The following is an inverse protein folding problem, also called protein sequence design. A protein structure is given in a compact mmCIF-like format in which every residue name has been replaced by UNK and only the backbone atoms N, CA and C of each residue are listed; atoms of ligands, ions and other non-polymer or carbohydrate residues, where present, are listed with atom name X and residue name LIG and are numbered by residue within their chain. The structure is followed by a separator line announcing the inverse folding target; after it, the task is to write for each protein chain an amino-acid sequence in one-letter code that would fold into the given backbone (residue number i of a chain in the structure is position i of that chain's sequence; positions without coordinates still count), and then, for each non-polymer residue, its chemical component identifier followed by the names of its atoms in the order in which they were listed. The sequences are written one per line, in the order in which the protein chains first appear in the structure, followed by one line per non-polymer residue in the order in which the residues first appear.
data_IF_016371890008
#
_entry.id   IF_016371890008
#
_cell.length_a   1.000
_cell.length_b   1.000
_cell.length_c   1.000
_cell.angle_alpha   90.00
_cell.angle_beta   90.00
_cell.angle_gamma   90.00
#
_symmetry.space_group_name_H-M   'P 1'
#
loop_
_entity.id
_entity.type
_entity.pdbx_description
1 polymer ?
#
# COMPACT_ATOMS: atom_id res chain seq x y z
N UNK A 1 63.12 -58.06 9.61
CA UNK A 1 64.27 -56.76 9.33
C UNK A 1 63.27 -56.34 8.92
N UNK A 2 63.31 -55.14 9.53
CA UNK A 2 63.72 -53.72 10.47
C UNK A 2 62.66 -52.95 11.03
N UNK A 3 63.04 -52.29 12.63
CA UNK A 3 61.86 -51.81 13.50
C UNK A 3 61.50 -50.46 13.17
N UNK A 4 60.38 -50.35 13.88
CA UNK A 4 59.40 -49.14 13.58
C UNK A 4 60.88 -47.71 14.55
N UNK A 5 60.00 -46.87 14.25
CA UNK A 5 60.43 -45.63 14.73
C UNK A 5 59.76 -44.84 15.82
N UNK A 6 59.36 -44.63 17.12
CA UNK A 6 58.70 -44.12 17.75
C UNK A 6 59.18 -42.66 17.73
N UNK A 7 57.46 -41.65 17.94
CA UNK A 7 57.65 -40.63 17.68
C UNK A 7 56.71 -40.36 19.10
N UNK A 8 57.07 -38.81 19.70
CA UNK A 8 56.58 -38.91 21.32
C UNK A 8 55.05 -38.34 21.29
N UNK A 9 54.27 -38.10 22.30
CA UNK A 9 53.00 -37.90 22.78
C UNK A 9 53.55 -36.08 22.90
N UNK A 10 52.77 -35.47 22.79
CA UNK A 10 52.60 -33.76 23.57
C UNK A 10 51.12 -33.58 23.87
N UNK A 11 51.08 -33.48 25.22
CA UNK A 11 49.62 -33.27 25.69
C UNK A 11 49.40 -31.96 25.55
N UNK A 12 48.51 -31.76 24.58
CA UNK A 12 47.61 -29.91 24.75
C UNK A 12 46.98 -29.84 26.03
N UNK A 13 46.48 -28.87 26.17
CA UNK A 13 45.82 -28.62 27.57
C UNK A 13 44.47 -28.34 26.31
N UNK A 14 43.38 -28.64 26.89
CA UNK A 14 42.01 -28.36 26.50
C UNK A 14 41.31 -27.05 27.26
N UNK A 15 41.60 -25.69 26.98
CA UNK A 15 41.11 -24.74 27.89
C UNK A 15 39.15 -24.86 26.96
N UNK A 16 38.49 -25.20 28.55
CA UNK A 16 36.95 -25.04 28.31
C UNK A 16 36.60 -23.74 28.12
N UNK A 17 35.93 -23.51 26.79
CA UNK A 17 35.71 -21.73 26.96
C UNK A 17 34.19 -22.07 26.80
N UNK A 18 33.38 -21.91 28.31
CA UNK A 18 32.03 -22.00 28.31
C UNK A 18 31.43 -20.88 27.61
N UNK A 19 30.67 -20.97 26.13
CA UNK A 19 29.92 -19.86 25.58
C UNK A 19 29.09 -19.79 25.99
N UNK A 20 28.32 -19.09 26.73
CA UNK A 20 26.92 -18.34 27.40
C UNK A 20 26.62 -18.17 26.26
N UNK A 21 25.55 -18.95 25.38
CA UNK A 21 24.74 -19.14 24.40
C UNK A 21 23.28 -17.47 24.89
N UNK A 22 23.78 -16.11 24.83
CA UNK A 22 22.59 -14.96 25.55
C UNK A 22 21.59 -15.18 23.94
N UNK A 23 20.44 -15.91 24.45
CA UNK A 23 19.09 -16.01 23.48
C UNK A 23 18.64 -14.35 23.79
N UNK A 24 19.10 -13.59 23.03
CA UNK A 24 18.21 -11.60 22.90
C UNK A 24 17.05 -11.88 22.39
N UNK A 25 16.48 -12.21 23.45
CA UNK A 25 14.37 -12.03 22.81
C UNK A 25 14.19 -10.69 21.93
N UNK A 26 14.77 -10.82 20.55
CA UNK A 26 14.70 -9.49 20.07
C UNK A 26 12.49 -9.51 19.86
N UNK A 27 12.54 -8.53 20.48
CA UNK A 27 11.60 -7.88 20.77
C UNK A 27 11.69 -6.71 19.59
N UNK A 28 10.78 -7.60 18.21
CA UNK A 28 10.70 -6.83 17.10
C UNK A 28 9.94 -5.26 17.47
N UNK A 29 10.85 -4.05 17.69
CA UNK A 29 9.61 -2.99 18.19
C UNK A 29 9.64 -2.38 16.66
N UNK A 30 7.85 -2.69 15.85
CA UNK A 30 7.69 -1.94 15.13
C UNK A 30 8.43 0.05 14.71
N UNK A 31 9.91 -0.35 13.73
CA UNK A 31 10.28 1.16 14.04
C UNK A 31 8.75 1.75 13.48
N UNK A 32 8.18 2.67 14.06
CA UNK A 32 7.49 4.31 13.91
C UNK A 32 8.82 4.80 13.01
N UNK A 33 8.04 5.03 11.81
CA UNK A 33 8.65 5.77 10.70
C UNK A 33 9.29 6.98 11.12
N UNK A 34 9.49 7.47 11.53
CA UNK A 34 9.75 9.41 11.65
C UNK A 34 10.05 10.23 10.95
N UNK A 35 9.76 10.69 10.61
CA UNK A 35 9.81 12.00 9.36
C UNK A 35 10.16 13.34 9.92
N UNK A 36 11.05 13.88 9.57
CA UNK A 36 11.80 15.01 10.44
C UNK A 36 11.60 16.23 8.90
N UNK A 37 10.13 17.02 9.41
CA UNK A 37 9.74 17.97 8.72
C UNK A 37 9.77 19.56 9.08
N UNK A 38 9.88 20.66 8.27
CA UNK A 38 10.30 22.05 8.40
C UNK A 38 8.51 22.60 8.43
N UNK A 39 7.81 22.87 9.78
CA UNK A 39 7.05 23.80 9.65
C UNK A 39 6.80 25.14 9.99
N UNK A 40 6.19 26.18 9.19
CA UNK A 40 6.27 27.63 9.49
C UNK A 40 4.67 27.84 9.71
N UNK A 41 4.73 29.25 10.74
CA UNK A 41 3.02 29.56 11.43
C UNK A 41 3.31 30.83 11.61
N UNK A 42 1.98 30.92 10.97
CA UNK A 42 1.49 33.01 11.96
C UNK A 42 0.75 32.85 12.59
N UNK A 43 0.87 33.66 13.53
CA UNK A 43 -0.12 34.04 14.41
C UNK A 43 -0.42 35.44 15.54
N UNK A 44 -1.59 35.55 16.07
CA UNK A 44 -1.63 36.65 16.86
C UNK A 44 -0.66 36.74 18.09
N UNK A 45 -0.15 35.67 18.79
CA UNK A 45 0.63 35.66 19.54
C UNK A 45 1.49 34.61 19.32
N UNK A 46 2.51 34.53 19.85
CA UNK A 46 3.84 33.08 19.64
C UNK A 46 3.36 31.93 19.54
N UNK A 47 2.48 31.16 20.63
CA UNK A 47 1.62 30.14 20.77
C UNK A 47 0.31 29.77 19.68
N UNK A 48 0.28 30.80 18.99
CA UNK A 48 -0.73 30.45 18.05
C UNK A 48 -0.06 30.07 16.52
N UNK A 49 1.03 31.18 16.40
CA UNK A 49 1.75 31.03 15.42
C UNK A 49 2.51 29.44 15.46
N UNK A 50 3.29 29.15 17.25
CA UNK A 50 3.62 27.68 17.04
C UNK A 50 2.96 26.75 16.50
N UNK A 51 1.34 26.80 16.83
CA UNK A 51 0.51 25.75 16.51
C UNK A 51 0.08 25.74 15.30
N UNK A 52 0.34 26.72 14.66
CA UNK A 52 0.42 26.96 12.99
C UNK A 52 1.56 25.91 12.52
N UNK A 53 2.73 26.31 13.04
CA UNK A 53 4.20 25.78 12.54
C UNK A 53 3.90 24.07 12.88
N UNK A 54 3.06 23.49 13.82
CA UNK A 54 3.04 21.89 14.02
C UNK A 54 1.50 21.75 12.83
N UNK A 55 0.66 22.68 12.71
CA UNK A 55 0.09 22.11 11.18
C UNK A 55 0.62 21.84 10.36
N UNK A 56 1.20 22.75 9.81
CA UNK A 56 1.46 22.92 8.66
C UNK A 56 3.57 21.71 8.42
N UNK A 57 3.37 21.29 9.46
CA UNK A 57 4.83 20.20 9.76
C UNK A 57 3.96 18.89 9.28
N UNK A 58 2.83 18.89 10.34
CA UNK A 58 2.03 17.72 10.26
C UNK A 58 1.49 17.58 8.51
N UNK A 59 1.17 18.51 8.09
CA UNK A 59 0.54 18.91 6.81
C UNK A 59 1.84 18.27 5.76
N UNK A 60 2.84 18.69 5.97
CA UNK A 60 3.73 18.66 4.93
C UNK A 60 4.58 16.99 5.21
N UNK A 61 4.46 16.75 6.42
CA UNK A 61 4.63 15.12 6.65
C UNK A 61 3.89 13.84 6.65
N UNK A 62 2.65 14.54 6.35
CA UNK A 62 1.27 13.10 5.91
C UNK A 62 1.64 13.57 3.84
N UNK A 63 2.40 14.17 3.71
CA UNK A 63 2.77 14.26 2.06
C UNK A 63 1.00 14.63 1.47
N UNK A 64 0.42 15.65 1.29
CA UNK A 64 -0.78 15.77 0.40
C UNK A 64 -1.42 15.05 0.79
N UNK A 65 -2.24 15.28 1.47
CA UNK A 65 -4.44 15.34 1.45
C UNK A 65 -5.05 16.40 1.00
N UNK A 66 -4.05 17.76 0.90
CA UNK A 66 -4.50 18.69 0.45
C UNK A 66 -4.20 19.44 -0.91
N UNK A 67 -3.92 18.59 -1.87
CA UNK A 67 -3.53 19.27 -3.29
C UNK A 67 -4.92 19.43 -4.07
N UNK A 68 -6.23 19.20 -3.51
CA UNK A 68 -7.09 19.52 -4.68
C UNK A 68 -8.54 20.12 -4.39
N UNK A 69 -8.97 21.24 -4.60
CA UNK A 69 -9.59 22.35 -4.97
C UNK A 69 -11.22 22.08 -4.48
N UNK A 70 -11.24 20.74 -5.30
CA UNK A 70 -12.53 19.89 -5.48
C UNK A 70 -12.82 19.65 -4.03
N UNK A 71 -12.44 19.29 -3.35
CA UNK A 71 -12.42 18.50 -1.93
C UNK A 71 -12.64 19.39 -0.66
N UNK A 72 -12.52 20.74 -1.32
CA UNK A 72 -12.65 22.27 0.03
C UNK A 72 -13.71 21.79 1.02
N UNK A 73 -14.78 21.18 0.68
CA UNK A 73 -15.76 21.54 1.33
C UNK A 73 -16.28 20.65 2.59
N UNK A 74 -15.92 19.29 2.20
CA UNK A 74 -16.30 18.25 2.89
C UNK A 74 -14.34 17.87 3.70
N UNK A 75 -13.96 18.23 3.20
CA UNK A 75 -12.21 18.14 3.58
C UNK A 75 -11.70 19.18 5.16
N UNK A 76 -12.52 20.08 4.74
CA UNK A 76 -12.37 21.17 6.03
C UNK A 76 -12.88 20.69 7.57
N UNK A 77 -13.99 19.60 7.15
CA UNK A 77 -14.50 18.89 8.74
C UNK A 77 -13.00 18.26 9.11
N UNK A 78 -12.64 17.28 8.27
CA UNK A 78 -11.59 16.57 8.47
C UNK A 78 -10.36 16.63 8.65
N UNK A 79 -10.11 17.84 7.93
CA UNK A 79 -8.81 18.65 8.34
C UNK A 79 -8.45 19.06 9.60
N UNK A 80 -9.92 19.82 9.86
CA UNK A 80 -9.92 20.08 11.38
C UNK A 80 -9.53 19.19 12.49
N UNK A 81 -10.43 17.62 12.40
CA UNK A 81 -10.28 16.98 12.78
C UNK A 81 -8.98 16.30 13.21
N UNK A 82 -8.49 16.07 12.02
CA UNK A 82 -6.85 15.69 11.39
C UNK A 82 -5.75 16.74 12.36
N UNK A 83 -6.48 18.27 11.71
CA UNK A 83 -5.16 19.21 12.46
C UNK A 83 -5.55 19.57 14.03
N UNK A 84 -7.08 19.21 14.55
CA UNK A 84 -7.12 19.51 16.13
C UNK A 84 -6.27 18.42 16.88
N UNK A 85 -5.36 17.26 15.97
CA UNK A 85 -5.12 16.32 16.81
C UNK A 85 -3.59 16.42 16.51
N UNK A 86 -3.03 17.56 15.79
CA UNK A 86 -1.81 17.60 14.97
C UNK A 86 -0.87 17.70 16.40
N UNK A 87 -1.51 18.16 17.37
CA UNK A 87 -0.22 18.21 18.55
C UNK A 87 0.05 16.54 19.01
N UNK A 88 -0.74 15.49 18.98
CA UNK A 88 -0.67 14.30 18.96
C UNK A 88 0.42 13.81 18.13
N UNK A 89 0.89 14.37 16.60
CA UNK A 89 1.67 13.31 15.36
C UNK A 89 2.82 14.07 15.89
N UNK A 90 2.94 15.63 16.26
CA UNK A 90 4.15 15.99 16.52
C UNK A 90 4.97 15.02 18.08
N UNK A 91 5.68 14.13 17.51
CA UNK A 91 6.61 13.77 18.73
C UNK A 91 7.27 14.65 19.62
N UNK A 92 8.25 15.18 18.61
CA UNK A 92 9.21 16.13 19.11
C UNK A 92 9.45 17.30 18.46
N UNK A 93 10.27 18.78 18.64
CA UNK A 93 10.20 19.32 17.70
C UNK A 93 11.33 20.57 18.30
N UNK A 94 12.21 21.21 17.57
CA UNK A 94 12.85 22.27 17.53
C UNK A 94 12.46 23.64 17.03
N UNK A 95 11.81 24.45 17.12
CA UNK A 95 11.80 26.37 17.25
C UNK A 95 13.30 26.38 16.15
N UNK A 96 13.05 26.39 14.95
CA UNK A 96 14.58 27.18 14.06
C UNK A 96 14.43 28.94 13.93
N UNK A 97 13.45 29.10 14.44
CA UNK A 97 13.38 30.69 14.20
C UNK A 97 11.80 31.32 14.97
N UNK A 98 11.58 32.36 15.79
CA UNK A 98 10.86 33.24 15.91
C UNK A 98 10.94 34.77 15.66
N UNK A 99 9.96 35.36 15.23
CA UNK A 99 10.43 36.79 15.16
C UNK A 99 8.93 37.70 14.60
N UNK A 100 8.56 38.75 15.46
CA UNK A 100 7.64 39.30 14.96
C UNK A 100 7.33 40.87 14.29
N UNK A 101 6.55 40.33 12.74
CA UNK A 101 6.51 41.37 11.75
C UNK A 101 5.98 42.75 12.27
N UNK A 102 6.65 44.18 11.80
CA UNK A 102 6.11 45.22 11.47
C UNK A 102 4.12 45.29 11.76
N UNK A 103 3.54 43.99 11.23
CA UNK A 103 2.44 44.04 11.56
C UNK A 103 1.71 43.45 12.43
N UNK A 104 2.68 43.14 13.75
CA UNK A 104 2.82 43.02 15.26
C UNK A 104 1.91 40.89 15.28
N UNK A 105 2.07 40.33 14.00
CA UNK A 105 1.91 38.90 13.61
C UNK A 105 3.76 37.81 14.07
N UNK A 106 3.53 37.24 14.70
CA UNK A 106 4.41 36.39 15.58
C UNK A 106 4.47 35.26 13.73
N UNK A 107 5.46 34.99 13.31
CA UNK A 107 6.35 34.05 12.38
C UNK A 107 7.01 32.68 13.18
N UNK A 108 6.61 31.81 13.29
CA UNK A 108 7.30 30.65 13.89
C UNK A 108 8.12 29.90 13.10
N UNK A 109 9.07 29.29 12.77
CA UNK A 109 9.70 27.92 11.87
C UNK A 109 10.12 26.98 12.75
N UNK A 110 9.69 25.72 12.54
CA UNK A 110 10.14 25.10 13.64
C UNK A 110 11.21 23.87 12.38
N UNK A 111 11.44 22.69 12.94
CA UNK A 111 11.71 21.73 12.49
C UNK A 111 10.96 20.43 13.74
N UNK A 112 10.17 19.60 13.37
CA UNK A 112 9.47 18.74 14.00
C UNK A 112 9.88 17.00 13.64
N UNK A 113 9.76 16.59 14.41
CA UNK A 113 9.82 14.78 13.87
C UNK A 113 8.22 14.14 14.41
N UNK A 114 7.56 14.43 13.06
CA UNK A 114 6.26 14.00 12.99
C UNK A 114 6.13 12.23 12.75
N UNK A 115 5.00 11.83 13.52
CA UNK A 115 4.80 10.11 13.70
C UNK A 115 4.02 9.79 11.68
N UNK A 116 4.82 8.80 11.62
CA UNK A 116 3.46 8.09 10.27
C UNK A 116 2.17 8.05 10.62
N UNK A 117 1.46 9.00 10.30
CA UNK A 117 0.20 9.63 10.26
C UNK A 117 -0.42 8.34 9.83
N UNK A 118 -0.15 7.79 8.69
CA UNK A 118 -1.15 6.71 8.00
C UNK A 118 -1.62 5.60 8.97
N UNK A 119 -0.71 5.30 9.94
CA UNK A 119 -1.02 4.37 11.02
C UNK A 119 -2.50 5.18 11.52
N UNK A 120 -2.51 5.83 11.83
CA UNK A 120 -3.52 6.63 12.80
C UNK A 120 -4.58 6.56 11.53
N UNK A 121 -4.87 7.25 10.36
CA UNK A 121 -5.65 7.86 9.28
C UNK A 121 -6.54 6.16 9.00
N UNK A 122 -5.66 5.35 8.64
CA UNK A 122 -5.83 4.25 8.73
C UNK A 122 -7.40 3.59 10.19
N UNK A 123 -7.07 4.34 11.18
CA UNK A 123 -7.70 3.75 12.27
C UNK A 123 -9.06 5.28 12.34
N UNK A 124 -8.75 5.86 11.99
CA UNK A 124 -9.69 6.87 11.91
C UNK A 124 -11.00 6.52 10.73
N UNK A 125 -11.60 6.68 11.19
CA UNK A 125 -12.79 5.59 10.00
C UNK A 125 -13.29 6.87 9.22
N UNK A 126 -13.01 8.48 9.52
CA UNK A 126 -13.80 9.66 8.65
C UNK A 126 -12.22 9.68 7.95
N UNK A 127 -11.25 9.94 8.19
CA UNK A 127 -10.29 10.08 7.75
C UNK A 127 -9.98 8.94 6.55
N UNK A 128 -10.09 7.84 7.04
CA UNK A 128 -10.06 6.64 5.82
C UNK A 128 -11.19 6.48 4.99
N UNK A 129 -12.55 7.20 5.44
CA UNK A 129 -13.98 7.34 3.99
C UNK A 129 -13.70 8.90 3.28
N UNK A 130 -12.58 9.96 3.36
CA UNK A 130 -12.30 10.92 2.79
C UNK A 130 -11.49 10.32 1.88
N UNK A 131 -10.40 9.57 2.10
CA UNK A 131 -9.76 8.83 1.54
C UNK A 131 -10.06 8.15 -0.16
N UNK A 132 -10.45 7.23 0.79
CA UNK A 132 -11.59 5.89 0.04
C UNK A 132 -12.69 6.68 -1.25
N UNK A 133 -13.23 7.76 -0.94
CA UNK A 133 -13.82 9.14 -1.55
C UNK A 133 -13.37 9.10 -2.49
N UNK A 134 -11.43 9.91 -2.56
CA UNK A 134 -10.84 10.32 -3.23
C UNK A 134 -10.05 9.52 -4.26
N UNK A 135 -9.96 8.25 -3.78
CA UNK A 135 -9.38 7.29 -4.92
C UNK A 135 -10.33 6.51 -5.47
N UNK A 136 -11.77 6.98 -5.55
CA UNK A 136 -13.19 6.63 -6.03
C UNK A 136 -13.31 5.52 -5.80
N UNK A 137 -13.35 4.90 -4.63
CA UNK A 137 -13.35 3.83 -3.55
C UNK A 137 -13.26 2.36 -4.52
N UNK A 138 -11.94 2.24 -5.03
CA UNK A 138 -11.63 1.36 -5.77
C UNK A 138 -12.31 -0.83 -5.23
N UNK A 139 -12.90 -1.27 -6.18
CA UNK A 139 -13.17 -2.43 -6.11
C UNK A 139 -12.28 -3.41 -6.03
N UNK A 140 -12.50 -4.12 -4.14
CA UNK A 140 -11.20 -5.32 -4.44
C UNK A 140 -11.84 -6.69 -4.69
N UNK A 141 -11.25 -7.76 -5.79
CA UNK A 141 -11.23 -9.11 -5.53
C UNK A 141 -10.73 -9.61 -4.08
N UNK A 142 -11.12 -10.70 -3.83
CA UNK A 142 -10.53 -11.76 -2.72
C UNK A 142 -10.37 -12.73 -2.84
N UNK A 143 -9.17 -13.23 -3.24
CA UNK A 143 -8.79 -14.59 -3.58
C UNK A 143 -8.25 -15.70 -2.82
N UNK A 144 -8.39 -16.40 -1.69
CA UNK A 144 -7.54 -17.05 -0.45
C UNK A 144 -7.81 -18.08 -1.09
N UNK A 145 -6.33 -19.41 -1.00
CA UNK A 145 -6.21 -20.68 -1.40
C UNK A 145 -6.28 -20.97 -0.03
N UNK A 146 -7.39 -21.95 0.56
CA UNK A 146 -7.56 -21.90 1.48
C UNK A 146 -7.46 -23.80 2.17
N UNK A 147 -7.06 -23.63 3.10
CA UNK A 147 -6.90 -25.79 3.36
C UNK A 147 -6.99 -25.36 5.36
N UNK A 148 -8.09 -25.69 5.72
CA UNK A 148 -8.24 -25.30 7.16
C UNK A 148 -8.62 -27.31 7.53
N UNK A 149 -7.21 -27.31 8.09
CA UNK A 149 -7.22 -29.16 8.66
C UNK A 149 -7.20 -30.36 7.56
N UNK A 150 -8.37 -30.86 7.16
CA UNK A 150 -9.54 -31.63 6.93
C UNK A 150 -9.74 -31.05 5.71
N UNK A 151 -10.43 -29.12 5.43
CA UNK A 151 -11.38 -29.06 4.71
C UNK A 151 -10.61 -27.99 3.76
N UNK A 152 -10.27 -29.06 2.53
CA UNK A 152 -9.94 -28.25 1.08
C UNK A 152 -10.39 -27.03 1.14
N UNK A 153 -11.59 -26.69 1.20
CA UNK A 153 -12.70 -25.57 0.89
C UNK A 153 -13.34 -25.17 1.61
N UNK A 154 -12.11 -24.50 2.57
CA UNK A 154 -12.46 -23.77 3.49
C UNK A 154 -12.08 -22.02 3.08
N UNK A 155 -13.16 -21.22 3.64
CA UNK A 155 -12.92 -19.99 3.19
C UNK A 155 -13.06 -18.75 4.12
N UNK A 156 -12.87 -19.13 5.49
CA UNK A 156 -12.42 -18.31 6.76
C UNK A 156 -11.93 -17.38 6.50
N UNK A 157 -10.60 -17.15 5.98
CA UNK A 157 -9.61 -16.15 6.06
C UNK A 157 -9.82 -15.37 5.07
N UNK A 158 -10.66 -15.92 3.56
CA UNK A 158 -11.38 -15.09 2.57
C UNK A 158 -12.46 -14.16 3.11
N UNK A 159 -13.28 -14.86 3.87
CA UNK A 159 -14.51 -14.25 4.41
C UNK A 159 -14.40 -13.13 5.82
N UNK A 160 -12.95 -13.44 6.55
CA UNK A 160 -12.76 -12.68 7.54
C UNK A 160 -11.93 -11.44 7.08
N UNK A 161 -11.45 -11.38 5.88
CA UNK A 161 -10.41 -10.47 4.99
C UNK A 161 -11.64 -9.51 4.38
N UNK A 162 -12.44 -10.36 3.72
CA UNK A 162 -13.80 -9.10 3.03
C UNK A 162 -14.87 -8.60 4.16
N UNK A 163 -15.34 -9.52 5.06
CA UNK A 163 -16.03 -8.46 6.00
C UNK A 163 -14.97 -7.45 6.83
N UNK A 164 -13.82 -7.63 7.01
CA UNK A 164 -12.96 -6.37 8.39
C UNK A 164 -12.42 -5.32 6.96
N UNK A 165 -12.23 -5.54 5.75
CA UNK A 165 -12.09 -4.26 4.59
C UNK A 165 -13.33 -3.48 4.47
N UNK A 166 -14.73 -4.57 4.25
CA UNK A 166 -16.29 -4.03 3.82
C UNK A 166 -16.67 -2.65 4.87
N UNK A 167 -16.32 -3.99 6.19
CA UNK A 167 -16.68 -2.49 7.45
C UNK A 167 -15.79 -1.56 7.84
N UNK A 168 -14.75 -1.40 6.56
CA UNK A 168 -13.94 -0.24 6.87
C UNK A 168 -14.37 1.05 5.21
N UNK A 169 -14.96 0.18 4.70
CA UNK A 169 -15.87 0.96 3.43
C UNK A 169 -15.19 0.88 2.08
N UNK A 170 -14.76 -0.57 2.00
CA UNK A 170 -13.74 -0.85 0.90
C UNK A 170 -15.09 -1.61 0.06
N UNK A 171 -14.57 -1.01 -1.12
CA UNK A 171 -15.88 -2.15 -2.42
C UNK A 171 -15.51 -3.26 -2.10
N UNK A 172 -16.07 -4.19 -2.33
CA UNK A 172 -15.44 -5.75 -2.47
C UNK A 172 -16.25 -6.45 -3.42
N UNK A 173 -16.02 -7.27 -4.17
CA UNK A 173 -16.71 -7.80 -5.04
C UNK A 173 -17.18 -9.52 -4.48
N UNK A 174 -18.00 -9.37 -4.31
CA UNK A 174 -19.51 -10.41 -4.43
C UNK A 174 -18.65 -11.80 -3.71
N UNK A 175 -18.47 -12.27 -2.64
CA UNK A 175 -18.20 -13.57 -2.58
C UNK A 175 -18.75 -15.19 -3.68
N UNK A 176 -20.08 -14.64 -3.79
CA UNK A 176 -20.68 -15.27 -5.29
C UNK A 176 -19.92 -15.98 -6.54
N UNK A 177 -19.64 -14.63 -6.63
CA UNK A 177 -18.98 -14.47 -7.92
C UNK A 177 -17.59 -14.86 -7.59
N UNK A 178 -16.74 -14.24 -6.69
CA UNK A 178 -15.71 -15.03 -6.10
C UNK A 178 -15.67 -17.01 -6.06
N UNK A 179 -16.51 -17.59 -5.41
CA UNK A 179 -16.54 -19.03 -5.68
C UNK A 179 -17.28 -19.59 -6.64
N UNK A 180 -17.68 -18.85 -8.10
CA UNK A 180 -18.10 -19.26 -8.95
C UNK A 180 -16.49 -19.38 -9.92
N UNK A 181 -15.61 -18.35 -9.65
CA UNK A 181 -14.54 -18.31 -10.11
C UNK A 181 -13.37 -19.73 -10.17
N UNK A 182 -13.44 -19.84 -8.41
CA UNK A 182 -12.85 -21.22 -7.96
C UNK A 182 -13.49 -22.39 -8.41
N UNK A 183 -14.97 -22.16 -8.97
CA UNK A 183 -15.32 -23.52 -9.75
C UNK A 183 -15.06 -23.71 -11.19
N UNK A 184 -14.69 -22.47 -11.68
CA UNK A 184 -13.80 -22.64 -13.42
C UNK A 184 -12.49 -23.87 -12.80
N UNK A 185 -11.72 -24.28 -12.40
CA UNK A 185 -11.04 -24.52 -11.96
C UNK A 185 -9.77 -24.33 -12.29
N UNK A 186 -9.54 -22.50 -12.19
CA UNK A 186 -8.50 -21.64 -11.92
C UNK A 186 -8.03 -22.10 -10.88
N UNK A 187 -6.49 -22.18 -11.68
CA UNK A 187 -5.26 -23.09 -10.41
C UNK A 187 -4.47 -21.72 -9.82
N UNK A 188 -5.35 -21.15 -8.77
CA UNK A 188 -4.76 -20.04 -7.76
C UNK A 188 -3.56 -20.43 -7.65
N UNK A 189 -2.81 -21.60 -7.90
CA UNK A 189 -1.11 -21.41 -6.93
C UNK A 189 -0.59 -21.00 -8.75
N UNK A 190 -0.95 -21.59 -9.63
CA UNK A 190 -0.62 -20.59 -10.84
C UNK A 190 -1.05 -19.07 -11.28
N UNK A 191 -1.72 -18.70 -10.62
CA UNK A 191 -1.87 -17.32 -10.45
C UNK A 191 -0.83 -16.78 -9.23
N UNK A 192 -0.73 -16.97 -8.72
CA UNK A 192 0.06 -16.91 -7.61
C UNK A 192 1.18 -16.29 -7.76
N UNK A 193 2.10 -17.09 -9.01
CA UNK A 193 3.51 -17.13 -9.41
C UNK A 193 3.50 -15.94 -10.43
N UNK A 194 2.09 -15.60 -10.98
CA UNK A 194 1.99 -14.32 -12.18
C UNK A 194 1.17 -13.18 -11.85
N UNK A 195 1.94 -12.17 -11.59
CA UNK A 195 0.64 -11.11 -11.29
C UNK A 195 0.18 -10.76 -12.44
N UNK A 196 0.36 -10.86 -13.56
CA UNK A 196 0.09 -10.50 -15.11
C UNK A 196 -0.93 -11.31 -15.05
N UNK A 197 -1.36 -12.63 -14.52
CA UNK A 197 -2.86 -13.30 -15.02
C UNK A 197 -3.50 -12.72 -13.56
N UNK A 198 -3.43 -12.11 -11.93
CA UNK A 198 -4.15 -11.96 -11.51
C UNK A 198 -4.87 -10.81 -11.56
N UNK A 199 -3.64 -9.56 -11.93
CA UNK A 199 -4.28 -8.72 -12.90
C UNK A 199 -5.29 -8.48 -14.11
N UNK A 200 -5.38 -9.52 -14.95
CA UNK A 200 -6.20 -9.35 -15.55
C UNK A 200 -7.49 -10.23 -15.22
N UNK A 201 -7.67 -11.40 -14.36
CA UNK A 201 -8.37 -11.66 -13.54
C UNK A 201 -9.65 -10.74 -12.65
N UNK A 202 -8.89 -9.70 -12.26
CA UNK A 202 -9.53 -8.39 -11.68
C UNK A 202 -10.43 -7.73 -12.50
N UNK A 203 -9.39 -7.39 -13.86
CA UNK A 203 -10.11 -6.87 -14.10
C UNK A 203 -11.15 -6.96 -14.94
N UNK A 204 -11.60 -8.41 -15.26
CA UNK A 204 -12.43 -8.96 -15.55
C UNK A 204 -13.55 -9.21 -14.87
N UNK A 205 -13.45 -9.04 -13.83
CA UNK A 205 -14.54 -8.60 -12.49
C UNK A 205 -14.69 -7.68 -12.12
N UNK A 206 -14.03 -6.49 -13.25
CA UNK A 206 -14.39 -4.75 -12.76
C UNK A 206 -13.29 -4.43 -11.41
N UNK A 207 -12.63 -5.17 -10.75
CA UNK A 207 -12.12 -4.63 -10.07
C UNK A 207 -10.14 -4.05 -10.12
N UNK A 208 -10.33 -3.50 -9.53
CA UNK A 208 -8.81 -2.55 -9.67
C UNK A 208 -7.59 -2.80 -8.93
N UNK A 209 -7.89 -3.66 -7.90
CA UNK A 209 -7.31 -4.57 -7.05
C UNK A 209 -7.92 -6.58 -6.69
N UNK A 210 -6.49 -6.75 -6.73
CA UNK A 210 -6.48 -7.92 -6.44
C UNK A 210 -5.92 -8.85 -5.04
N UNK A 211 -6.92 -8.90 -4.17
CA UNK A 211 -5.76 -9.66 -2.83
C UNK A 211 -5.99 -11.28 -3.29
N UNK A 212 -4.72 -11.94 -3.28
CA UNK A 212 -4.56 -13.27 -3.69
C UNK A 212 -3.78 -13.70 -2.79
N UNK A 213 -3.98 -14.61 -2.19
CA UNK A 213 -3.09 -15.73 -1.54
C UNK A 213 -3.37 -17.07 -1.00
N UNK A 214 -2.37 -17.23 -0.05
CA UNK A 214 -2.98 -19.11 0.69
C UNK A 214 -2.51 -19.03 2.02
N UNK A 215 -3.55 -20.01 2.94
CA UNK A 215 -3.85 -19.58 4.06
C UNK A 215 -3.90 -21.63 4.46
N UNK A 216 -3.32 -21.72 5.61
CA UNK A 216 -3.91 -23.23 5.88
C UNK A 216 -3.71 -23.53 7.64
N UNK A 217 -4.42 -24.20 7.99
CA UNK A 217 -4.21 -24.53 9.47
C UNK A 217 -3.71 -25.90 9.54
N UNK A 218 -3.09 -26.23 11.02
CA UNK A 218 -3.23 -27.35 11.47
C UNK A 218 -3.61 -27.54 12.88
N UNK A 219 -3.81 -28.21 13.74
CA UNK A 219 -4.10 -29.17 15.10
C UNK A 219 -3.24 -29.58 15.54
N UNK A 220 -2.51 -29.45 16.51
CA UNK A 220 -1.57 -30.27 17.30
C UNK A 220 -2.07 -30.59 18.77
N UNK A 221 -1.56 -31.47 19.85
CA UNK A 221 -1.45 -31.66 21.19
C UNK A 221 -0.06 -30.93 21.36
N UNK A 222 -0.88 -30.81 22.83
CA UNK A 222 0.35 -30.24 23.47
C UNK A 222 0.09 -30.90 25.24
N UNK A 223 1.30 -31.54 26.03
CA UNK A 223 1.12 -31.66 27.24
C UNK A 223 0.62 -30.49 28.09
N UNK A 224 1.03 -29.23 27.75
CA UNK A 224 0.37 -28.22 28.99
C UNK A 224 -1.17 -27.88 28.47
N UNK A 225 -1.73 -28.51 27.63
CA UNK A 225 -3.18 -28.17 27.30
C UNK A 225 -4.32 -29.06 27.49
N UNK A 226 -3.50 -29.70 28.50
CA UNK A 226 -4.57 -31.44 28.64
C UNK A 226 -5.72 -31.35 27.33
N UNK A 227 -6.77 -31.64 27.55
CA UNK A 227 -7.54 -32.32 26.47
C UNK A 227 -7.96 -31.27 24.88
N UNK A 228 -7.46 -30.35 25.14
CA UNK A 228 -7.31 -29.12 24.14
C UNK A 228 -6.28 -28.87 23.07
N UNK A 229 -6.49 -28.99 22.19
CA UNK A 229 -5.78 -28.87 20.46
C UNK A 229 -5.37 -27.77 20.87
N UNK A 230 -4.20 -27.27 20.45
CA UNK A 230 -3.25 -26.28 19.47
C UNK A 230 -3.43 -26.05 18.25
N UNK A 231 -4.70 -24.75 18.04
CA UNK A 231 -4.51 -24.47 16.13
C UNK A 231 -3.50 -23.73 16.10
N UNK A 232 -2.81 -23.71 14.97
CA UNK A 232 -1.91 -22.76 14.33
C UNK A 232 -2.24 -22.61 13.28
N UNK A 233 -2.26 -21.70 12.37
CA UNK A 233 -2.55 -21.01 11.02
C UNK A 233 -1.32 -20.18 10.29
N UNK A 234 -1.16 -20.26 9.18
CA UNK A 234 -0.48 -19.42 8.31
C UNK A 234 -0.92 -18.88 7.21
N UNK A 235 -1.33 -17.63 7.16
CA UNK A 235 -1.54 -16.93 6.05
C UNK A 235 -0.91 -16.01 5.15
N UNK A 236 -0.75 -16.11 3.78
CA UNK A 236 0.54 -15.20 2.86
C UNK A 236 -0.72 -14.29 2.30
N UNK A 237 -0.65 -13.09 1.54
CA UNK A 237 -1.10 -12.87 0.60
C UNK A 237 -0.68 -11.49 0.32
N UNK A 238 -0.84 -11.18 -1.06
CA UNK A 238 -0.05 -9.63 -1.93
C UNK A 238 -1.41 -9.21 -2.17
N UNK A 239 -0.95 -7.73 -2.14
CA UNK A 239 -2.43 -7.04 -2.89
C UNK A 239 -1.92 -6.40 -4.62
N UNK A 240 -2.46 -6.33 -5.82
CA UNK A 240 -2.20 -6.11 -6.64
C UNK A 240 -2.73 -5.45 -7.92
N UNK A 241 -2.70 -4.58 -8.18
CA UNK A 241 -3.14 -3.75 -9.24
C UNK A 241 -3.75 -4.18 -10.36
N UNK A 242 -5.03 -3.88 -10.62
CA UNK A 242 -5.33 -4.69 -12.18
C UNK A 242 -4.53 -4.31 -13.43
N UNK A 243 -4.11 -2.90 -13.20
CA UNK A 243 -3.99 -1.98 -14.49
C UNK A 243 -2.50 -2.65 -14.80
N UNK A 244 -1.75 -2.43 -13.89
CA UNK A 244 -0.08 -2.60 -14.06
C UNK A 244 0.39 -3.75 -14.04
N UNK A 245 -0.33 -4.87 -13.09
CA UNK A 245 0.21 -6.10 -12.04
C UNK A 245 1.05 -5.66 -11.32
N UNK A 246 1.30 -4.34 -10.33
CA UNK A 246 1.84 -3.89 -9.68
C UNK A 246 1.78 -4.83 -8.46
N UNK A 247 2.88 -5.36 -7.74
CA UNK A 247 2.25 -5.58 -5.99
C UNK A 247 2.70 -4.57 -5.52
N UNK A 248 1.89 -3.91 -4.66
CA UNK A 248 1.87 -2.96 -3.69
C UNK A 248 1.85 -3.19 -2.38
N UNK A 249 1.81 -4.57 -1.70
CA UNK A 249 1.96 -4.84 -0.45
C UNK A 249 1.50 -6.38 -1.11
N UNK A 250 2.70 -7.04 0.62
CA UNK A 250 2.88 -8.36 0.65
C UNK A 250 3.27 -8.68 2.14
N UNK A 251 2.91 -10.02 2.71
CA UNK A 251 3.10 -9.64 3.96
C UNK A 251 2.47 -11.83 4.11
N UNK A 252 3.40 -12.07 5.44
CA UNK A 252 2.75 -13.43 5.76
C UNK A 252 2.42 -13.60 7.69
N UNK A 253 1.25 -13.99 7.56
CA UNK A 253 0.90 -13.88 9.19
C UNK A 253 0.75 -14.86 9.92
N UNK A 254 1.06 -15.32 11.22
CA UNK A 254 0.01 -16.31 12.06
C UNK A 254 -0.25 -16.25 13.26
N UNK A 255 -1.68 -17.42 13.29
CA UNK A 255 -2.86 -17.37 14.01
C UNK A 255 -2.41 -18.50 14.81
N UNK A 256 -2.91 -18.13 16.12
CA UNK A 256 -2.63 -18.95 17.12
C UNK A 256 -3.99 -19.72 18.06
N UNK A 257 -4.40 -20.50 18.03
CA UNK A 257 -5.85 -20.89 18.83
C UNK A 257 -5.64 -22.18 20.33
N UNK A 258 -6.86 -22.29 20.82
CA UNK A 258 -7.33 -23.35 21.39
C UNK A 258 -8.23 -23.89 21.72
N UNK A 259 -8.88 -24.93 21.00
CA UNK A 259 -9.95 -25.10 21.25
C UNK A 259 -10.02 -27.01 21.44
N UNK A 260 -11.12 -27.75 22.28
CA UNK A 260 -11.19 -29.15 22.26
C UNK A 260 -11.34 -29.77 21.22
N UNK A 261 -12.11 -29.19 19.61
CA UNK A 261 -12.03 -29.48 18.39
C UNK A 261 -11.15 -29.06 17.59
N UNK A 262 -10.71 -30.08 16.95
CA UNK A 262 -9.36 -29.16 15.91
C UNK A 262 -9.90 -28.27 15.10
N UNK A 263 -10.83 -28.72 13.91
CA UNK A 263 -11.43 -27.37 13.04
C UNK A 263 -11.74 -26.08 13.57
N UNK A 264 -12.63 -26.14 15.29
CA UNK A 264 -12.87 -24.66 15.37
C UNK A 264 -11.18 -24.36 15.56
N UNK A 265 -10.39 -25.19 16.51
CA UNK A 265 -8.91 -24.09 16.79
C UNK A 265 -8.64 -23.87 14.76
N UNK A 266 -8.49 -24.41 14.29
CA UNK A 266 -7.73 -24.06 12.86
C UNK A 266 -9.11 -22.83 12.68
N UNK A 267 -10.35 -22.73 12.49
CA UNK A 267 -11.29 -21.70 12.51
C UNK A 267 -10.70 -20.42 12.45
N UNK A 268 -10.69 -20.71 14.36
CA UNK A 268 -10.06 -19.29 15.14
C UNK A 268 -8.42 -18.90 14.94
N UNK A 269 -7.88 -19.85 14.56
CA UNK A 269 -6.02 -19.45 14.47
C UNK A 269 -6.28 -18.58 12.71
N UNK A 270 -6.96 -19.30 11.59
CA UNK A 270 -7.06 -18.49 10.85
C UNK A 270 -7.32 -17.20 10.66
N UNK A 271 -8.67 -16.97 11.14
CA UNK A 271 -9.17 -15.68 11.55
C UNK A 271 -8.33 -14.58 12.67
N UNK A 272 -7.47 -15.62 13.29
CA UNK A 272 -6.36 -14.33 13.89
C UNK A 272 -5.29 -13.79 13.24
N UNK A 273 -5.09 -15.17 11.94
CA UNK A 273 -4.26 -14.49 11.15
C UNK A 273 -4.52 -13.76 10.39
N UNK A 274 -6.05 -13.82 9.71
CA UNK A 274 -6.38 -13.05 8.68
C UNK A 274 -6.84 -11.48 9.21
N UNK A 275 -7.32 -11.32 10.38
CA UNK A 275 -7.14 -10.05 10.95
C UNK A 275 -5.81 -8.95 10.88
N UNK A 276 -5.11 -9.88 11.21
CA UNK A 276 -3.68 -8.71 11.32
C UNK A 276 -3.26 -8.83 9.87
N UNK A 277 -3.22 -9.64 9.10
CA UNK A 277 -3.14 -9.60 7.38
C UNK A 277 -3.93 -8.26 7.02
N UNK A 278 -5.43 -8.23 6.99
CA UNK A 278 -5.91 -7.22 6.66
C UNK A 278 -5.68 -5.70 7.43
N UNK A 279 -5.25 -5.77 8.30
CA UNK A 279 -4.45 -4.78 8.88
C UNK A 279 -3.67 -3.69 8.79
N UNK A 280 -2.36 -5.19 8.20
CA UNK A 280 -1.75 -4.73 7.59
C UNK A 280 -1.57 -4.44 6.08
N UNK A 281 -2.44 -5.22 5.46
CA UNK A 281 -2.89 -4.54 3.84
C UNK A 281 -3.37 -3.75 3.70
N UNK A 282 -4.25 -3.36 4.19
CA UNK A 282 -4.83 -1.94 4.54
C UNK A 282 -3.97 -0.79 4.41
N UNK A 283 -3.04 -0.90 5.39
CA UNK A 283 -2.57 0.53 6.20
C UNK A 283 -1.35 0.38 4.72
N UNK A 284 -0.76 -0.57 3.95
CA UNK A 284 0.06 -0.55 3.14
C UNK A 284 -0.23 0.19 2.20
N UNK A 285 -1.54 -0.45 1.47
CA UNK A 285 -2.37 0.00 0.53
C UNK A 285 -2.71 1.67 0.70
N UNK A 286 -3.04 1.83 1.89
CA UNK A 286 -3.17 3.36 2.01
C UNK A 286 -1.70 4.15 2.10
N UNK A 287 -1.02 3.70 2.74
CA UNK A 287 0.16 4.57 2.23
C UNK A 287 0.68 4.61 0.81
N UNK A 288 0.52 3.31 0.24
CA UNK A 288 1.00 3.40 -1.35
C UNK A 288 0.34 4.23 -1.89
N UNK A 289 -1.15 4.88 -1.96
CA UNK A 289 -1.74 5.82 -2.48
C UNK A 289 -1.71 6.99 -1.84
N UNK A 290 -0.74 7.33 -0.67
CA UNK A 290 -0.87 9.14 -0.06
C UNK A 290 0.71 8.84 -0.59
N UNK A 291 1.37 7.82 -0.59
CA UNK A 291 2.87 8.64 -1.82
C UNK A 291 3.03 8.59 -3.27
N UNK A 292 1.93 7.76 -3.84
CA UNK A 292 2.12 8.44 -5.09
C UNK A 292 0.93 9.69 -5.31
N UNK A 293 0.28 9.95 -4.28
CA UNK A 293 -0.46 11.10 -4.50
C UNK A 293 0.41 12.56 -3.96
N UNK A 294 1.44 12.60 -3.00
CA UNK A 294 2.63 13.09 -2.45
C UNK A 294 3.84 13.44 -3.89
N UNK A 295 3.75 12.61 -4.68
CA UNK A 295 4.86 12.54 -5.60
C UNK A 295 4.76 12.68 -6.54
N UNK A 296 3.20 13.17 -7.26
CA UNK A 296 2.56 12.77 -8.48
C UNK A 296 2.55 11.66 -8.68
N UNK A 297 1.22 11.29 -9.24
CA UNK A 297 0.46 10.61 -9.51
C UNK A 297 1.14 9.58 -10.63
N UNK A 298 1.41 8.28 -10.57
CA UNK A 298 2.10 7.70 -11.33
C UNK A 298 0.58 7.07 -12.49
N UNK A 299 0.20 7.99 -13.74
CA UNK A 299 -0.48 7.11 -14.38
C UNK A 299 -0.01 6.53 -15.49
N UNK A 300 -0.87 5.65 -16.23
CA UNK A 300 -0.72 4.76 -17.55
C UNK A 300 -1.18 5.38 -18.73
N UNK A 301 -0.43 6.02 -19.69
CA UNK A 301 -1.27 6.02 -20.78
C UNK A 301 -0.81 5.18 -22.04
N UNK A 302 -1.83 4.34 -22.64
CA UNK A 302 -1.81 3.35 -23.53
C UNK A 302 -2.55 4.41 -24.94
N UNK A 303 -1.06 4.16 -25.99
CA UNK A 303 -1.50 5.09 -27.00
C UNK A 303 -1.74 4.24 -28.28
N UNK A 304 -2.76 4.27 -28.60
CA UNK A 304 -2.74 3.51 -29.69
C UNK A 304 -2.59 4.06 -31.42
N UNK A 305 -2.23 3.29 -32.38
CA UNK A 305 -2.14 4.34 -33.69
C UNK A 305 -0.87 4.66 -34.19
N UNK A 306 0.28 4.39 -33.51
CA UNK A 306 1.94 4.84 -33.12
C UNK A 306 2.59 4.31 -34.13
N UNK A 307 3.26 5.20 -34.73
CA UNK A 307 4.42 5.12 -35.20
C UNK A 307 5.75 5.15 -34.51
N UNK A 308 6.67 4.51 -35.18
CA UNK A 308 8.43 4.49 -34.61
C UNK A 308 8.66 6.44 -34.27
N UNK A 309 8.24 7.03 -35.38
CA UNK A 309 8.69 8.21 -36.01
C UNK A 309 7.75 9.28 -35.08
N UNK A 310 6.47 8.95 -34.64
CA UNK A 310 5.04 9.87 -33.71
C UNK A 310 5.15 9.55 -32.38
N UNK A 311 5.49 8.20 -32.08
CA UNK A 311 6.23 8.05 -30.91
C UNK A 311 6.97 9.06 -30.05
N UNK A 312 8.03 9.22 -30.71
CA UNK A 312 8.79 10.22 -29.90
C UNK A 312 8.04 11.89 -29.81
N UNK A 313 7.50 12.34 -30.91
CA UNK A 313 7.17 13.25 -31.07
C UNK A 313 6.28 13.74 -29.82
N UNK A 314 4.64 12.31 -29.75
CA UNK A 314 4.21 12.18 -28.35
C UNK A 314 4.79 12.69 -27.43
N UNK A 315 5.86 11.89 -27.13
CA UNK A 315 6.35 12.13 -25.87
C UNK A 315 6.81 13.48 -25.46
N UNK A 316 7.43 13.47 -26.85
CA UNK A 316 8.11 15.34 -26.69
C UNK A 316 6.80 16.14 -26.08
N UNK A 317 5.85 15.96 -27.30
CA UNK A 317 4.72 16.98 -26.90
C UNK A 317 4.02 16.98 -25.18
N UNK A 318 4.01 15.85 -25.09
CA UNK A 318 3.20 15.60 -23.74
C UNK A 318 3.77 16.41 -22.65
N UNK A 319 5.36 16.31 -22.90
CA UNK A 319 6.45 16.67 -21.52
C UNK A 319 6.38 18.06 -22.04
N UNK A 320 6.00 19.28 -22.65
CA UNK A 320 6.15 20.72 -23.62
C UNK A 320 4.60 21.27 -22.89
N UNK A 321 3.28 20.40 -23.26
CA UNK A 321 2.28 21.21 -23.30
C UNK A 321 1.35 20.48 -22.37
N UNK A 322 1.68 19.53 -22.01
CA UNK A 322 0.62 19.16 -20.63
C UNK A 322 1.26 19.56 -19.65
N UNK A 323 0.86 20.52 -18.43
CA UNK A 323 0.81 20.75 -17.84
C UNK A 323 0.99 20.18 -16.42
N UNK A 324 1.63 19.96 -15.54
CA UNK A 324 1.81 19.15 -14.16
C UNK A 324 2.33 17.83 -14.53
N UNK A 325 2.63 16.99 -15.71
CA UNK A 325 3.35 16.49 -16.18
C UNK A 325 4.66 16.46 -15.46
N UNK A 326 5.80 16.00 -15.08
CA UNK A 326 6.91 15.65 -13.86
C UNK A 326 8.05 14.85 -14.65
N UNK A 327 7.18 13.64 -15.06
CA UNK A 327 8.35 12.67 -15.96
C UNK A 327 7.00 11.93 -16.90
N UNK A 328 7.95 11.19 -18.12
CA UNK A 328 7.48 10.70 -18.66
C UNK A 328 8.89 9.58 -18.85
N UNK A 329 8.06 8.02 -18.55
CA UNK A 329 8.98 6.58 -18.99
C UNK A 329 8.11 5.96 -20.01
N UNK A 330 8.74 5.91 -20.85
CA UNK A 330 7.94 4.80 -21.88
C UNK A 330 8.75 3.48 -21.22
N UNK A 331 7.12 2.40 -21.27
CA UNK A 331 7.37 1.32 -20.54
C UNK A 331 7.30 0.40 -21.71
N UNK A 332 6.79 0.60 -22.80
CA UNK A 332 6.17 -0.50 -24.06
C UNK A 332 6.20 0.32 -25.36
N UNK A 333 6.93 -0.39 -26.18
CA UNK A 333 6.13 -0.28 -27.50
C UNK A 333 5.79 -1.36 -28.13
N UNK A 334 4.81 -1.90 -28.93
CA UNK A 334 4.78 -3.00 -29.61
C UNK A 334 3.39 -2.88 -30.13
N UNK A 335 3.34 -2.98 -31.49
CA UNK A 335 1.90 -3.58 -32.68
C UNK A 335 1.39 -1.83 -33.04
N UNK A 336 2.32 -1.35 -32.66
CA UNK A 336 1.49 0.37 -32.99
C UNK A 336 1.19 0.76 -31.28
N UNK A 337 1.24 0.58 -30.51
CA UNK A 337 0.59 1.08 -29.09
C UNK A 337 1.83 1.07 -28.81
N UNK A 338 1.78 2.64 -27.48
CA UNK A 338 3.35 2.92 -27.06
C UNK A 338 2.21 2.55 -25.35
N UNK A 339 3.16 2.04 -24.46
CA UNK A 339 2.44 2.48 -22.73
C UNK A 339 3.87 3.24 -22.12
N UNK A 340 3.23 4.43 -21.62
CA UNK A 340 3.73 5.45 -21.01
C UNK A 340 3.69 5.46 -19.39
N UNK A 341 4.26 5.26 -18.64
CA UNK A 341 4.11 5.63 -17.62
C UNK A 341 4.73 7.10 -16.96
N UNK A 342 3.53 8.14 -16.52
CA UNK A 342 3.40 9.29 -16.35
C UNK A 342 3.26 9.88 -15.16
N UNK A 343 4.50 10.41 -14.59
CA UNK A 343 4.30 11.28 -13.08
C UNK A 343 3.40 12.58 -14.02
N UNK A 344 2.26 12.55 -13.00
CA UNK A 344 1.63 13.54 -12.93
C UNK A 344 0.82 14.26 -11.76
N UNK A 345 0.86 16.10 -11.79
CA UNK A 345 0.82 16.02 -10.35
C UNK A 345 -0.77 17.33 -10.92
N UNK A 346 -1.55 16.35 -10.51
CA UNK A 346 -3.02 16.51 -11.04
C UNK A 346 -3.85 15.67 -10.57
N UNK A 347 -5.51 16.02 -10.83
CA UNK A 347 -6.64 15.10 -11.20
C UNK A 347 -6.33 14.18 -12.25
N UNK A 348 -7.30 13.06 -12.74
CA UNK A 348 -7.37 12.53 -13.74
C UNK A 348 -8.54 12.92 -14.73
N UNK A 349 -9.40 14.11 -13.97
CA UNK A 349 -10.24 14.91 -14.98
C UNK A 349 -9.44 16.24 -15.77
N UNK A 350 -8.58 16.60 -14.56
CA UNK A 350 -7.60 17.85 -15.51
C UNK A 350 -6.52 17.46 -16.46
N UNK A 351 -6.18 15.93 -16.36
CA UNK A 351 -5.84 15.45 -17.75
C UNK A 351 -5.83 15.00 -18.51
N UNK A 352 -7.71 14.58 -18.26
CA UNK A 352 -8.36 14.26 -19.59
C UNK A 352 -8.56 15.38 -20.20
N UNK A 353 -9.15 15.68 -19.55
CA UNK A 353 -9.00 17.74 -20.14
C UNK A 353 -8.26 17.95 -21.36
N UNK A 354 -6.79 17.82 -21.08
CA UNK A 354 -5.87 18.40 -21.52
C UNK A 354 -5.41 16.88 -22.29
N UNK A 355 -6.10 16.14 -22.53
CA UNK A 355 -5.20 14.93 -23.58
C UNK A 355 -6.38 15.08 -24.43
N UNK A 356 -7.75 14.91 -24.41
CA UNK A 356 -8.77 14.57 -25.22
C UNK A 356 -8.90 15.71 -26.12
N UNK A 357 -8.55 15.31 -27.19
CA UNK A 357 -8.94 16.41 -28.41
C UNK A 357 -7.80 17.32 -28.70
N UNK A 358 -6.51 16.91 -28.02
CA UNK A 358 -5.29 17.59 -28.06
C UNK A 358 -4.88 17.73 -29.52
N UNK A 359 -4.56 18.99 -29.98
CA UNK A 359 -4.06 18.72 -31.08
C UNK A 359 -2.66 19.11 -31.30
N UNK A 360 -2.07 18.30 -31.93
CA UNK A 360 -0.63 17.93 -31.84
C UNK A 360 0.51 18.15 -33.17
N UNK A 361 -1.00 19.33 -34.13
CA UNK A 361 -0.27 19.57 -35.69
C UNK A 361 -0.72 18.82 -36.63
N UNK A 362 -0.26 17.64 -37.14
CA UNK A 362 -0.21 16.82 -37.77
C UNK A 362 -1.08 15.47 -37.07
N UNK A 363 -1.30 15.54 -36.32
CA UNK A 363 -2.24 14.24 -35.20
C UNK A 363 -3.12 14.98 -33.93
N UNK A 364 -4.03 14.76 -33.43
CA UNK A 364 -5.08 14.53 -32.23
C UNK A 364 -5.05 13.33 -31.41
N UNK A 365 -5.30 13.35 -30.21
CA UNK A 365 -5.37 12.12 -29.39
C UNK A 365 -6.47 12.08 -28.62
N UNK A 366 -7.24 11.15 -28.93
CA UNK A 366 -8.48 10.78 -28.18
C UNK A 366 -8.58 9.81 -27.45
N UNK A 367 -9.33 10.34 -26.26
CA UNK A 367 -9.61 9.23 -24.75
C UNK A 367 -10.41 8.53 -25.55
N UNK A 368 -10.11 7.07 -25.37
CA UNK A 368 -11.00 5.89 -25.66
C UNK A 368 -11.19 4.83 -24.89
N UNK A 369 -10.63 5.13 -23.42
CA UNK A 369 -10.95 4.42 -22.05
C UNK A 369 -10.44 5.47 -21.24
N UNK A 370 -10.96 5.52 -19.61
CA UNK A 370 -10.40 5.57 -18.55
C UNK A 370 -10.40 4.67 -17.42
N UNK A 371 -9.35 4.99 -16.45
CA UNK A 371 -8.98 3.85 -15.84
C UNK A 371 -8.55 4.87 -14.39
N UNK A 372 -8.98 4.17 -13.12
CA UNK A 372 -8.27 5.45 -12.36
C UNK A 372 -7.52 5.38 -12.07
N UNK A 373 -6.11 5.08 -13.23
CA UNK A 373 -4.96 5.03 -12.80
C UNK A 373 -4.25 5.05 -14.21
N UNK A 374 -5.13 5.56 -15.28
CA UNK A 374 -4.46 5.95 -16.87
C UNK A 374 -5.61 6.22 -17.66
N UNK A 375 -5.08 6.57 -19.07
CA UNK A 375 -6.27 6.12 -20.09
C UNK A 375 -5.73 5.58 -20.79
N UNK A 376 -6.65 4.91 -22.31
CA UNK A 376 -6.66 4.26 -23.41
C UNK A 376 -6.86 5.36 -24.27
N UNK A 377 -6.12 6.00 -25.22
CA UNK A 377 -5.73 6.78 -26.26
C UNK A 377 -5.71 6.37 -27.95
N UNK A 378 -6.09 6.93 -28.94
CA UNK A 378 -5.46 6.87 -29.54
C UNK A 378 -5.48 7.42 -31.21
N UNK A 379 -4.40 7.66 -31.75
CA UNK A 379 -3.95 8.66 -32.39
C UNK A 379 -4.86 9.05 -33.74
N UNK A 380 -5.05 10.06 -34.33
CA UNK A 380 -6.09 10.47 -35.57
C UNK A 380 -5.33 11.50 -36.08
N UNK A 381 -4.60 10.49 -37.49
CA UNK A 381 -4.39 11.81 -38.09
C UNK A 381 -5.04 12.89 -38.73
N UNK A 382 -5.11 14.19 -38.91
CA UNK A 382 -5.69 14.99 -39.75
C UNK A 382 -5.52 14.86 -41.37
#
# INVERSE_FOLDING_TARGET
MTRPTKSRSNPFHYHLYGALLLMGLGTLLTAQTLQTVTGEGLGMTHDAALSAAKRDAVEKGVGVIVASETLVKNFVVAEDKILSKANGFVKTYEELSSSQGPDGLFTVTISAMVTDILDEVVKDQLALDLLLSWVRHPRFLIMINETNIDDPNSIVAETEIGRLMGARGFDIVSPSLTEALKQRNVNLASIQEDPGQAAGMAAEFGAEYIILGQASSKATTHPMLGTRLSGQANISAQVIRADNAQVIAQETFHGKSTHIDAHTAGVNALRGAAEKLSEYLLAATVKRWSLEQSNARLLTLRISGVTYQTRRQIIETLKSEIEGIQSIDQRSFSAGTVTLAVQYAGSNEDLGSQLDGKDFGTYALFITGETPNGFDLAVQAK
#
